data_IF_951190295844
#
_entry.id   IF_951190295844
#
_cell.length_a   1.000
_cell.length_b   1.000
_cell.length_c   1.000
_cell.angle_alpha   90.00
_cell.angle_beta   90.00
_cell.angle_gamma   90.00
#
_symmetry.space_group_name_H-M   'P 1'
#
loop_
_entity.id
_entity.type
_entity.pdbx_description
1 polymer ?
#
# COMPACT_ATOMS: atom_id res chain seq x y z
N UNK A 1 -8.54 8.25 17.89
CA UNK A 1 -7.95 9.31 16.33
C UNK A 1 -7.89 8.41 15.37
N UNK A 2 -8.30 9.44 14.09
CA UNK A 2 -8.64 9.03 12.59
C UNK A 2 -7.24 8.91 11.79
N UNK A 3 -7.19 7.81 11.75
CA UNK A 3 -5.85 7.42 10.62
C UNK A 3 -5.05 9.18 9.79
N UNK A 4 -6.58 9.66 9.34
CA UNK A 4 -6.12 10.68 8.08
C UNK A 4 -6.04 12.15 9.63
N UNK A 5 -5.93 12.14 10.64
CA UNK A 5 -5.63 13.16 11.26
C UNK A 5 -3.88 12.84 12.20
N UNK A 6 -3.43 11.68 11.86
CA UNK A 6 -1.90 11.12 11.98
C UNK A 6 -0.80 12.30 11.47
N UNK A 7 -0.48 12.52 12.42
CA UNK A 7 1.04 13.17 12.03
C UNK A 7 2.07 11.99 11.09
N UNK A 8 2.02 10.75 11.42
CA UNK A 8 2.61 9.45 11.00
C UNK A 8 1.87 9.24 9.48
N UNK A 9 3.34 8.41 8.61
CA UNK A 9 3.27 8.34 7.22
C UNK A 9 2.18 7.48 7.41
N UNK A 10 1.29 7.98 6.66
CA UNK A 10 0.00 6.94 6.34
C UNK A 10 -0.26 5.93 5.01
N UNK A 11 -0.39 4.75 5.19
CA UNK A 11 -0.22 3.86 3.82
C UNK A 11 -1.50 2.93 4.10
N UNK A 12 -2.60 3.10 2.71
CA UNK A 12 -3.55 2.46 2.70
C UNK A 12 -3.70 1.74 1.84
N UNK A 13 -4.39 0.58 1.89
CA UNK A 13 -4.36 -0.28 0.06
C UNK A 13 -5.86 -1.28 0.11
N UNK A 14 -6.24 -2.10 -0.53
CA UNK A 14 -7.31 -2.71 -0.54
C UNK A 14 -8.59 -2.22 -1.29
N UNK A 15 -9.27 -2.70 -2.42
CA UNK A 15 -10.33 -1.90 -2.90
C UNK A 15 -11.55 -1.54 -2.28
N UNK A 16 -11.94 -2.04 -1.19
CA UNK A 16 -12.83 -1.58 -0.74
C UNK A 16 -12.64 -0.39 0.19
N UNK A 17 -11.62 -0.31 0.80
CA UNK A 17 -10.46 0.75 1.93
C UNK A 17 -10.08 2.39 0.84
N UNK A 18 -10.01 1.80 -0.53
CA UNK A 18 -9.82 3.15 -1.14
C UNK A 18 -11.15 3.81 -1.83
N UNK A 19 -12.12 2.59 -2.22
CA UNK A 19 -13.42 3.03 -2.20
C UNK A 19 -14.27 3.85 -1.44
N UNK A 20 -13.93 3.28 0.31
CA UNK A 20 -14.45 3.88 1.46
C UNK A 20 -14.16 5.83 1.46
N UNK A 21 -12.54 6.18 1.20
CA UNK A 21 -12.00 6.68 1.72
C UNK A 21 -12.70 8.23 0.64
N UNK A 22 -12.08 7.37 -0.69
CA UNK A 22 -12.92 8.41 -2.20
C UNK A 22 -14.12 8.55 -1.79
N UNK A 23 -15.25 7.96 -1.45
CA UNK A 23 -16.09 8.69 -1.02
C UNK A 23 -16.69 9.58 0.05
N UNK A 24 -15.81 9.17 1.00
CA UNK A 24 -15.74 10.28 2.08
C UNK A 24 -14.76 11.42 1.78
N UNK A 25 -14.01 11.59 0.87
CA UNK A 25 -13.33 12.82 0.18
C UNK A 25 -11.93 13.11 1.23
N UNK A 26 -11.34 11.71 1.36
CA UNK A 26 -10.64 11.92 2.59
C UNK A 26 -9.24 11.13 1.80
N UNK A 27 -9.25 10.43 0.39
CA UNK A 27 -8.29 9.90 -0.10
C UNK A 27 -6.69 11.16 -0.21
N UNK A 28 -6.83 12.44 -0.29
CA UNK A 28 -5.41 13.18 -0.60
C UNK A 28 -4.90 13.59 0.66
N UNK A 29 -5.87 13.01 2.25
CA UNK A 29 -5.00 12.66 3.38
C UNK A 29 -4.52 11.42 3.51
N UNK A 30 -4.32 10.80 2.24
CA UNK A 30 -3.46 9.13 2.69
C UNK A 30 -2.12 9.75 2.01
N UNK A 31 -0.78 9.33 2.74
CA UNK A 31 0.64 9.33 1.67
C UNK A 31 0.57 8.87 0.95
N UNK A 32 0.17 7.26 0.91
CA UNK A 32 0.61 6.39 0.11
C UNK A 32 -1.39 5.77 -0.17
N UNK A 33 -1.18 5.22 -1.47
CA UNK A 33 -2.41 4.58 -1.96
C UNK A 33 -1.76 3.31 -2.65
N UNK A 34 -2.04 2.05 -2.19
CA UNK A 34 -1.55 0.58 -2.73
C UNK A 34 -2.79 0.33 -3.85
N UNK A 35 -2.49 0.34 -4.78
CA UNK A 35 -3.36 -0.66 -5.51
C UNK A 35 -2.84 -2.09 -5.81
N UNK A 36 -2.38 -2.42 -5.20
CA UNK A 36 -1.44 -3.87 -5.07
C UNK A 36 -2.51 -5.01 -4.68
N UNK A 37 -3.68 -4.63 -4.04
CA UNK A 37 -4.80 -5.48 -3.54
C UNK A 37 -3.63 -6.72 -2.92
N UNK A 38 -4.09 -7.80 -2.73
CA UNK A 38 -3.49 -8.95 -2.46
C UNK A 38 -1.70 -8.82 -2.33
N UNK A 39 -0.87 -8.70 -3.31
CA UNK A 39 0.28 -8.60 -3.24
C UNK A 39 1.26 -7.68 -2.65
N UNK A 40 0.14 -6.16 -2.06
CA UNK A 40 1.03 -5.16 -0.92
C UNK A 40 0.73 -6.39 0.66
N UNK A 41 -0.59 -6.71 0.38
CA UNK A 41 -0.38 -7.67 2.14
C UNK A 41 1.00 -8.88 1.73
N UNK A 42 0.73 -9.32 0.90
CA UNK A 42 1.70 -10.34 0.64
C UNK A 42 3.28 -10.08 0.63
N UNK A 43 3.35 -8.57 0.12
CA UNK A 43 4.73 -7.81 0.03
C UNK A 43 4.67 -7.90 1.76
N UNK A 44 3.88 -7.02 2.67
CA UNK A 44 4.16 -6.36 4.12
C UNK A 44 3.67 -7.53 5.23
N UNK A 45 3.48 -9.04 4.88
CA UNK A 45 3.61 -10.34 5.12
C UNK A 45 5.00 -10.37 5.28
N UNK A 46 5.78 -9.82 4.66
CA UNK A 46 7.82 -10.55 4.45
C UNK A 46 7.52 -11.73 3.53
N UNK A 47 6.35 -11.55 2.90
CA UNK A 47 6.41 -13.00 1.60
C UNK A 47 7.44 -12.64 0.24
N UNK A 48 8.17 -13.37 -0.20
CA UNK A 48 9.11 -13.28 -1.44
C UNK A 48 7.95 -13.16 -2.40
N UNK A 49 7.69 -12.29 -3.53
CA UNK A 49 7.16 -11.52 -4.55
C UNK A 49 8.17 -11.94 -5.61
N UNK A 50 7.65 -13.06 -6.53
CA UNK A 50 8.59 -12.96 -7.61
C UNK A 50 9.14 -12.50 -8.58
N UNK A 51 8.40 -11.77 -8.68
CA UNK A 51 8.68 -10.31 -9.48
C UNK A 51 9.66 -10.00 -9.18
N UNK A 52 9.43 -9.24 -7.69
CA UNK A 52 10.40 -8.54 -7.02
C UNK A 52 11.88 -9.56 -7.01
N UNK A 53 11.53 -10.76 -7.14
CA UNK A 53 13.04 -11.34 -6.55
C UNK A 53 13.66 -11.51 -7.98
N UNK A 54 13.47 -11.57 -8.88
CA UNK A 54 13.87 -11.21 -10.24
C UNK A 54 14.96 -10.08 -10.63
N UNK A 55 14.03 -9.02 -10.06
CA UNK A 55 14.78 -7.72 -9.96
C UNK A 55 15.64 -7.56 -9.16
N UNK A 56 15.95 -7.85 -7.95
CA UNK A 56 16.42 -8.04 -7.20
C UNK A 56 17.66 -8.76 -7.82
N UNK A 57 17.50 -9.72 -8.35
CA UNK A 57 19.08 -10.62 -8.27
C UNK A 57 19.40 -10.17 -10.01
N UNK A 58 18.54 -9.25 -10.85
CA UNK A 58 19.33 -9.07 -11.77
C UNK A 58 19.75 -7.79 -11.60
N UNK A 59 19.44 -6.74 -10.55
CA UNK A 59 20.26 -5.75 -10.05
C UNK A 59 21.87 -5.62 -9.49
N UNK A 60 21.91 -7.06 -8.91
CA UNK A 60 23.02 -7.48 -7.97
C UNK A 60 23.62 -7.99 -9.19
N UNK A 61 23.58 -8.38 -10.26
CA UNK A 61 24.93 -9.15 -11.08
C UNK A 61 25.66 -7.84 -12.08
#
# INVERSE_FOLDING_TARGET
GRVVESKGYSVVGGGDTIAALNKLGLLDKINFVSIGGGAMLDFLAGKKLPGLEVLERSHNE
#
